data_IF_233181265422
#
_entry.id   IF_233181265422
#
_cell.length_a   1.000
_cell.length_b   1.000
_cell.length_c   1.000
_cell.angle_alpha   90.00
_cell.angle_beta   90.00
_cell.angle_gamma   90.00
#
_symmetry.space_group_name_H-M   'P 1'
#
loop_
_entity.id
_entity.type
_entity.pdbx_description
1 polymer ?
#
# COMPACT_ATOMS: atom_id res chain seq x y z
N UNK A 1 -39.02 74.98 -31.73
CA UNK A 1 -39.23 74.76 -30.16
C UNK A 1 -38.11 73.23 -30.58
N UNK A 2 -37.15 72.63 -30.51
CA UNK A 2 -36.24 71.88 -30.70
C UNK A 2 -36.10 71.28 -29.18
N UNK A 3 -36.55 69.97 -29.38
CA UNK A 3 -36.78 68.99 -28.19
C UNK A 3 -35.09 67.81 -28.20
N UNK A 4 -34.78 68.36 -26.95
CA UNK A 4 -33.21 67.65 -26.98
C UNK A 4 -33.66 66.25 -26.33
N UNK A 5 -33.18 65.43 -26.56
CA UNK A 5 -33.32 63.82 -26.27
C UNK A 5 -32.10 63.91 -25.32
N UNK A 6 -32.12 63.72 -24.07
CA UNK A 6 -31.19 62.94 -22.81
C UNK A 6 -31.41 61.63 -23.34
N UNK A 7 -30.07 61.14 -23.72
CA UNK A 7 -29.45 59.56 -24.25
C UNK A 7 -28.41 59.17 -22.62
N UNK A 8 -29.43 57.95 -21.50
CA UNK A 8 -28.61 58.59 -20.26
C UNK A 8 -27.54 57.12 -21.18
N UNK A 9 -26.34 57.85 -19.99
CA UNK A 9 -24.66 57.05 -19.84
C UNK A 9 -25.12 55.98 -18.97
N UNK A 10 -24.83 54.80 -20.06
CA UNK A 10 -24.94 53.20 -18.92
C UNK A 10 -23.74 53.06 -18.26
N UNK A 11 -22.99 53.76 -17.50
CA UNK A 11 -21.84 53.46 -16.60
C UNK A 11 -21.98 52.13 -16.34
N UNK A 12 -20.98 51.12 -18.22
CA UNK A 12 -20.73 49.67 -17.56
C UNK A 12 -19.44 50.12 -16.58
N UNK A 13 -19.72 49.78 -15.24
CA UNK A 13 -18.66 49.01 -13.93
C UNK A 13 -18.04 48.08 -14.34
N UNK A 14 -17.06 48.04 -15.08
CA UNK A 14 -15.92 46.41 -15.38
C UNK A 14 -15.16 46.23 -14.08
N UNK A 15 -16.30 45.57 -13.22
CA UNK A 15 -15.91 44.62 -12.06
C UNK A 15 -14.74 44.06 -12.39
N UNK A 16 -13.40 44.35 -12.29
CA UNK A 16 -12.36 43.11 -12.51
C UNK A 16 -12.46 42.51 -11.58
N UNK A 17 -12.78 41.41 -11.58
CA UNK A 17 -12.57 40.38 -10.64
C UNK A 17 -11.09 39.96 -10.81
N UNK A 18 -10.07 40.41 -10.03
CA UNK A 18 -8.95 39.89 -10.05
C UNK A 18 -9.15 38.15 -9.61
N UNK A 19 -9.65 37.31 -10.66
CA UNK A 19 -9.40 35.74 -10.15
C UNK A 19 -8.54 35.70 -9.01
N UNK A 20 -7.81 35.29 -7.84
CA UNK A 20 -6.41 35.48 -7.64
C UNK A 20 -6.22 34.45 -8.24
N UNK A 21 -5.18 34.82 -9.07
CA UNK A 21 -4.14 33.81 -9.56
C UNK A 21 -4.09 32.81 -8.71
N UNK A 22 -4.67 31.86 -9.52
CA UNK A 22 -4.07 30.24 -8.62
C UNK A 22 -2.45 30.17 -9.42
N UNK A 23 -1.92 30.60 -8.60
CA UNK A 23 -0.46 29.57 -8.50
C UNK A 23 -0.80 28.52 -8.29
N UNK A 24 -0.36 28.33 -9.72
CA UNK A 24 -0.58 26.46 -10.09
C UNK A 24 -0.06 26.09 -9.45
N UNK A 25 -0.42 25.28 -8.46
CA UNK A 25 0.39 24.49 -7.14
C UNK A 25 1.10 23.47 -8.04
N UNK A 26 2.69 23.85 -8.32
CA UNK A 26 3.30 23.09 -8.87
C UNK A 26 4.14 22.11 -8.05
N UNK A 27 3.35 21.02 -8.23
CA UNK A 27 3.61 19.46 -7.56
C UNK A 27 5.01 18.99 -8.04
N UNK A 28 5.80 18.72 -6.83
CA UNK A 28 6.99 18.11 -7.55
C UNK A 28 6.93 17.35 -8.76
N UNK A 29 8.32 17.55 -9.45
CA UNK A 29 8.84 16.75 -10.69
C UNK A 29 8.78 15.55 -10.50
N UNK A 30 7.82 14.72 -9.97
CA UNK A 30 8.02 13.55 -9.47
C UNK A 30 7.94 12.20 -10.53
N UNK A 31 9.10 11.07 -10.95
CA UNK A 31 8.11 10.35 -12.20
C UNK A 31 6.89 9.41 -12.39
N UNK A 32 6.11 9.63 -11.76
CA UNK A 32 4.70 9.51 -11.49
C UNK A 32 3.96 10.33 -11.90
N UNK A 33 2.60 10.43 -12.23
CA UNK A 33 1.33 11.59 -12.43
C UNK A 33 1.36 11.77 -11.11
N UNK A 34 0.91 13.50 -10.89
CA UNK A 34 0.57 13.90 -9.56
C UNK A 34 -0.75 13.25 -8.77
N UNK A 35 -1.74 13.05 -9.79
CA UNK A 35 -2.98 12.36 -9.75
C UNK A 35 -3.02 11.22 -9.06
N UNK A 36 -1.69 10.55 -9.11
CA UNK A 36 -1.48 9.05 -8.07
C UNK A 36 -1.12 8.73 -7.18
N UNK A 37 -0.87 10.62 -6.46
CA UNK A 37 -0.38 10.48 -5.20
C UNK A 37 -1.49 10.16 -4.15
N UNK A 38 -2.28 9.39 -3.92
CA UNK A 38 -3.32 9.64 -2.84
C UNK A 38 -2.80 10.07 -1.64
N UNK A 39 -1.70 9.95 -1.37
CA UNK A 39 -1.49 10.68 0.20
C UNK A 39 -1.57 12.39 -0.08
N UNK A 40 -1.38 12.97 -1.01
CA UNK A 40 -1.14 14.58 -1.27
C UNK A 40 -2.68 14.56 -1.22
N UNK A 41 -3.94 14.52 -1.67
CA UNK A 41 -5.43 14.49 -1.45
C UNK A 41 -5.56 14.34 -0.09
N UNK A 42 -4.61 13.72 1.07
CA UNK A 42 -5.10 13.16 2.86
C UNK A 42 -4.34 14.41 3.45
N UNK A 43 -3.48 15.12 2.85
CA UNK A 43 -2.81 15.86 3.79
C UNK A 43 -2.88 17.63 3.93
N UNK A 44 -2.70 18.15 5.03
CA UNK A 44 -3.12 19.16 4.83
C UNK A 44 -2.60 20.08 3.86
N UNK A 45 -3.13 21.62 3.95
CA UNK A 45 -2.80 22.19 3.08
C UNK A 45 -0.73 22.90 3.30
N UNK A 46 -0.59 23.04 4.78
CA UNK A 46 0.92 23.52 5.01
C UNK A 46 1.74 22.77 4.92
N UNK A 47 1.52 20.94 5.17
CA UNK A 47 2.21 19.88 4.68
C UNK A 47 2.59 19.93 3.04
N UNK A 48 1.53 20.48 2.27
CA UNK A 48 1.85 20.17 0.82
C UNK A 48 3.13 21.36 0.33
N UNK A 49 2.87 22.40 0.97
CA UNK A 49 3.62 23.56 0.41
C UNK A 49 4.98 23.37 1.31
N UNK A 50 5.21 22.33 2.36
CA UNK A 50 6.86 22.44 2.56
C UNK A 50 7.20 21.26 2.25
N UNK A 51 6.22 20.16 1.89
CA UNK A 51 6.68 19.18 0.51
C UNK A 51 7.19 19.17 -0.87
N UNK A 52 6.62 20.75 -1.42
CA UNK A 52 7.11 21.22 -2.74
C UNK A 52 8.66 21.94 -2.52
N UNK A 53 8.70 22.48 -1.18
CA UNK A 53 9.86 23.11 -1.26
C UNK A 53 11.08 22.68 -0.76
N UNK A 54 10.75 21.65 -0.29
CA UNK A 54 11.54 20.13 0.31
C UNK A 54 12.32 19.17 -0.36
N UNK A 55 11.12 18.90 -1.35
CA UNK A 55 11.30 17.97 -2.11
C UNK A 55 12.62 18.38 -3.40
N UNK A 56 12.63 19.08 -4.21
CA UNK A 56 13.82 19.03 -4.95
C UNK A 56 15.03 19.62 -4.42
N UNK A 57 15.00 19.99 -3.17
CA UNK A 57 16.73 19.73 -2.03
C UNK A 57 16.75 19.08 -1.57
N UNK A 58 16.17 17.82 -1.66
CA UNK A 58 16.23 16.65 -0.96
C UNK A 58 16.92 15.89 -1.95
N UNK A 59 16.48 15.89 -3.04
CA UNK A 59 16.92 15.73 -4.56
C UNK A 59 18.20 15.73 -5.06
N UNK A 60 18.61 16.69 -4.77
CA UNK A 60 19.78 17.25 -4.63
C UNK A 60 20.81 17.03 -3.68
N UNK A 61 20.31 16.61 -2.98
CA UNK A 61 21.40 16.01 -1.68
C UNK A 61 22.00 17.62 -0.90
N UNK A 62 20.72 18.61 -0.63
CA UNK A 62 21.51 19.58 -0.22
C UNK A 62 21.76 19.56 1.24
N UNK A 63 23.18 19.57 1.82
CA UNK A 63 23.61 19.16 3.03
C UNK A 63 22.99 20.19 4.09
N UNK A 64 22.41 21.17 3.77
CA UNK A 64 22.14 22.21 4.75
C UNK A 64 20.82 22.87 4.10
N UNK A 65 19.41 22.88 4.08
CA UNK A 65 18.19 23.30 3.68
C UNK A 65 17.82 24.59 5.04
N UNK A 66 17.60 25.54 4.57
CA UNK A 66 17.14 26.86 4.98
C UNK A 66 15.70 26.46 5.06
N UNK A 67 14.70 26.99 6.42
CA UNK A 67 13.37 26.45 6.15
C UNK A 67 12.89 28.16 5.81
N UNK A 68 11.42 28.01 5.59
CA UNK A 68 10.75 29.02 5.86
C UNK A 68 10.33 29.54 6.89
N UNK A 69 10.20 31.02 7.09
CA UNK A 69 9.68 31.72 8.78
C UNK A 69 8.67 30.95 8.76
N UNK A 70 9.13 30.61 10.32
CA UNK A 70 7.74 30.12 10.96
C UNK A 70 7.50 29.25 11.03
N UNK A 71 8.38 28.08 10.28
CA UNK A 71 8.05 26.59 10.08
C UNK A 71 7.69 25.84 11.09
N UNK A 72 6.90 25.48 11.92
CA UNK A 72 6.43 24.50 12.82
C UNK A 72 7.63 23.22 12.94
N UNK A 73 7.95 23.07 13.98
CA UNK A 73 8.87 22.08 14.21
C UNK A 73 8.39 20.38 13.83
N UNK A 74 6.67 20.69 14.81
CA UNK A 74 5.76 19.20 14.45
C UNK A 74 6.13 18.70 13.19
N UNK A 75 5.42 20.28 12.20
CA UNK A 75 4.68 20.32 11.33
C UNK A 75 6.24 19.47 10.22
N UNK A 76 6.92 20.29 10.59
CA UNK A 76 8.40 19.49 9.81
C UNK A 76 8.65 18.03 9.76
N UNK A 77 8.91 17.76 11.05
CA UNK A 77 9.11 16.17 11.31
C UNK A 77 7.93 15.48 10.51
N UNK A 78 6.68 15.76 10.61
CA UNK A 78 5.67 14.70 10.15
C UNK A 78 5.66 14.81 8.57
N UNK A 79 6.36 15.97 8.50
CA UNK A 79 6.22 16.09 6.65
C UNK A 79 7.78 15.34 6.02
N UNK A 80 8.85 15.40 6.93
CA UNK A 80 9.70 14.46 6.59
C UNK A 80 9.80 13.24 6.81
N UNK A 81 9.04 12.45 7.20
CA UNK A 81 8.79 11.63 7.89
C UNK A 81 7.72 10.50 7.11
N UNK A 82 6.80 11.91 6.32
CA UNK A 82 5.89 11.11 5.37
C UNK A 82 6.53 11.11 4.08
N UNK A 83 7.67 12.32 3.32
CA UNK A 83 8.03 12.51 2.79
C UNK A 83 8.75 11.06 2.25
N UNK A 84 9.50 10.15 3.14
CA UNK A 84 10.48 8.73 3.49
C UNK A 84 9.50 8.08 2.75
N UNK A 85 7.96 7.80 2.82
CA UNK A 85 7.32 6.51 2.69
C UNK A 85 6.52 6.73 1.62
N UNK A 86 6.24 8.45 1.15
CA UNK A 86 5.70 8.74 0.02
C UNK A 86 6.28 9.01 -1.47
N UNK A 87 7.80 9.20 -1.03
CA UNK A 87 8.56 9.51 -2.46
C UNK A 87 9.74 8.30 -2.34
N UNK A 88 9.13 7.17 -3.10
CA UNK A 88 10.59 6.21 -3.20
C UNK A 88 11.53 6.23 -3.93
N UNK A 89 11.42 7.63 -4.87
CA UNK A 89 13.06 7.80 -5.00
C UNK A 89 13.55 9.35 -4.38
N UNK A 90 13.30 9.45 -3.13
CA UNK A 90 13.89 9.68 -2.04
C UNK A 90 14.99 8.71 -0.88
N UNK A 91 14.87 7.72 -2.07
CA UNK A 91 15.36 6.30 -0.54
C UNK A 91 16.89 6.68 0.04
N UNK A 92 17.78 7.65 -0.83
CA UNK A 92 19.18 8.35 -0.19
C UNK A 92 19.06 8.68 0.72
N UNK A 93 17.54 9.24 1.75
CA UNK A 93 17.55 10.17 2.63
C UNK A 93 17.53 8.60 4.23
N UNK A 94 18.98 8.67 4.57
CA UNK A 94 19.34 8.29 5.90
C UNK A 94 18.34 8.97 7.25
N UNK A 95 18.86 10.03 7.56
CA UNK A 95 18.08 11.19 8.76
C UNK A 95 18.27 11.94 8.71
N UNK A 96 17.73 13.37 9.38
CA UNK A 96 17.89 14.32 9.26
C UNK A 96 18.12 14.55 11.03
N UNK A 97 19.18 16.51 11.15
CA UNK A 97 19.09 16.88 12.14
C UNK A 97 17.94 18.43 12.02
N UNK A 98 17.18 18.86 12.45
CA UNK A 98 16.49 19.80 12.67
C UNK A 98 17.52 20.86 13.88
N UNK A 99 17.53 22.22 13.18
CA UNK A 99 18.27 22.96 14.35
C UNK A 99 16.96 24.27 14.45
N UNK A 100 17.21 24.32 15.32
CA UNK A 100 16.26 25.65 16.05
C UNK A 100 16.55 26.58 16.97
N UNK A 101 16.15 27.69 17.63
CA UNK A 101 16.64 28.33 18.67
C UNK A 101 16.43 28.04 19.79
N UNK A 102 16.80 28.43 21.13
CA UNK A 102 17.08 27.59 21.84
C UNK A 102 15.38 28.35 22.65
N UNK A 103 15.04 29.62 22.29
CA UNK A 103 14.13 30.70 22.74
C UNK A 103 12.76 30.07 22.47
N UNK A 104 12.72 29.34 20.92
CA UNK A 104 11.99 29.05 20.03
C UNK A 104 11.83 27.27 19.74
N UNK A 105 11.86 26.44 20.36
CA UNK A 105 11.91 25.27 20.63
C UNK A 105 11.18 24.95 19.24
N UNK A 106 9.48 25.77 19.04
CA UNK A 106 8.56 24.83 18.41
C UNK A 106 9.08 25.49 16.67
N UNK A 107 9.76 26.47 16.49
CA UNK A 107 9.92 26.75 15.14
C UNK A 107 11.32 26.53 14.83
N UNK A 108 10.71 25.49 13.39
CA UNK A 108 12.76 25.32 12.68
C UNK A 108 13.07 25.81 11.96
N UNK A 109 14.17 26.30 12.30
CA UNK A 109 15.12 26.75 11.30
C UNK A 109 15.74 26.70 10.19
N UNK A 110 16.23 25.01 9.98
CA UNK A 110 16.74 24.93 8.94
C UNK A 110 17.05 23.48 9.41
N UNK A 111 17.53 22.58 8.10
CA UNK A 111 17.66 21.01 8.45
C UNK A 111 18.89 20.68 8.13
N UNK A 112 19.33 19.62 8.79
CA UNK A 112 20.85 18.82 7.97
C UNK A 112 20.56 17.31 7.80
N UNK A 113 20.21 17.07 6.49
CA UNK A 113 20.01 16.00 6.00
C UNK A 113 21.02 14.90 6.30
N UNK A 114 21.37 13.60 6.30
CA UNK A 114 22.65 13.02 6.25
C UNK A 114 22.11 11.74 4.88
N UNK A 115 22.64 11.28 4.24
CA UNK A 115 22.58 10.84 3.11
C UNK A 115 23.28 9.50 3.02
N UNK A 116 22.91 8.00 2.59
CA UNK A 116 23.15 7.17 2.72
C UNK A 116 24.47 6.59 1.56
N UNK A 117 24.25 7.49 0.37
CA UNK A 117 25.13 7.27 -0.46
C UNK A 117 25.66 9.00 -1.11
N UNK A 118 26.81 8.96 -1.55
CA UNK A 118 26.07 9.83 -2.78
C UNK A 118 25.81 10.41 -3.89
N UNK A 119 25.34 11.77 -4.57
CA UNK A 119 24.71 12.03 -5.30
C UNK A 119 25.00 11.21 -6.94
N UNK A 120 25.92 10.77 -7.13
CA UNK A 120 26.05 9.75 -8.20
C UNK A 120 25.53 8.37 -7.64
N UNK A 121 25.89 7.92 -6.75
CA UNK A 121 25.89 6.79 -6.95
C UNK A 121 23.81 6.84 -6.81
N UNK A 122 22.91 7.91 -5.68
CA UNK A 122 21.54 7.92 -6.04
C UNK A 122 21.38 8.23 -7.26
N UNK A 123 21.61 9.11 -7.86
CA UNK A 123 21.24 8.92 -9.32
C UNK A 123 21.24 7.97 -10.19
N UNK A 124 22.64 7.35 -10.04
CA UNK A 124 22.50 5.68 -11.08
C UNK A 124 21.42 4.76 -10.16
N UNK A 125 21.38 4.66 -8.94
CA UNK A 125 20.21 3.73 -8.50
C UNK A 125 18.98 4.36 -8.69
N UNK A 126 18.60 5.31 -8.70
CA UNK A 126 17.14 5.96 -9.01
C UNK A 126 16.88 5.79 -10.52
N UNK A 127 18.27 5.38 -11.52
CA UNK A 127 18.11 5.17 -12.63
C UNK A 127 17.07 4.04 -12.87
N UNK A 128 18.25 3.05 -12.47
CA UNK A 128 17.84 1.23 -12.17
C UNK A 128 16.62 1.32 -11.61
N UNK A 129 16.17 1.73 -10.62
CA UNK A 129 14.92 1.49 -9.73
C UNK A 129 13.90 2.20 -10.67
N UNK A 130 13.75 3.41 -11.47
CA UNK A 130 12.40 3.70 -11.99
C UNK A 130 12.74 2.64 -13.21
N UNK A 131 13.83 2.28 -14.04
CA UNK A 131 13.89 1.39 -15.68
C UNK A 131 13.21 0.14 -14.98
N UNK A 132 13.93 -0.42 -13.67
CA UNK A 132 12.97 -1.79 -13.47
C UNK A 132 11.71 -1.50 -13.06
N UNK A 133 11.37 -0.56 -12.11
CA UNK A 133 9.91 -0.52 -11.68
C UNK A 133 9.05 -0.38 -13.26
N UNK A 134 9.55 0.28 -14.24
CA UNK A 134 8.79 1.00 -15.57
C UNK A 134 8.56 -0.63 -16.18
N UNK A 135 9.82 -1.49 -16.50
CA UNK A 135 9.55 -2.68 -17.08
C UNK A 135 8.87 -3.45 -16.50
N UNK A 136 8.46 -3.65 -15.13
CA UNK A 136 7.72 -4.56 -14.61
C UNK A 136 6.03 -4.03 -14.89
N UNK A 137 6.06 -2.75 -14.85
CA UNK A 137 4.46 -2.23 -15.09
C UNK A 137 4.47 -2.08 -17.13
N UNK A 138 5.30 -2.51 -17.68
CA UNK A 138 5.20 -2.60 -19.40
C UNK A 138 4.68 -3.80 -19.84
N UNK A 139 5.53 -4.87 -18.94
CA UNK A 139 4.85 -5.91 -19.45
C UNK A 139 3.72 -6.35 -18.79
N UNK A 140 3.15 -6.04 -17.20
CA UNK A 140 1.93 -6.58 -16.74
C UNK A 140 1.52 -5.22 -15.74
N UNK A 141 0.47 -3.68 -15.95
CA UNK A 141 -0.08 -3.12 -15.77
C UNK A 141 -1.05 -3.39 -14.59
N UNK A 142 -1.58 -4.70 -14.46
CA UNK A 142 -2.63 -5.31 -13.62
C UNK A 142 -1.98 -5.12 -12.15
N UNK A 143 -3.17 -4.58 -11.47
CA UNK A 143 -2.20 -4.52 -10.07
C UNK A 143 -1.99 -5.38 -8.97
N UNK A 144 -3.45 -6.62 -9.24
CA UNK A 144 -2.71 -8.03 -8.86
C UNK A 144 -1.86 -8.28 -9.24
N UNK A 145 -1.12 -8.37 -10.57
CA UNK A 145 -0.19 -9.16 -10.95
C UNK A 145 1.11 -8.53 -10.46
N UNK A 146 1.21 -7.37 -10.32
CA UNK A 146 2.21 -6.65 -9.55
C UNK A 146 2.56 -6.68 -8.10
N UNK A 147 1.39 -6.69 -7.57
CA UNK A 147 1.47 -6.96 -5.93
C UNK A 147 2.18 -8.76 -6.13
N UNK A 148 1.66 -9.58 -6.62
CA UNK A 148 2.32 -11.08 -6.75
C UNK A 148 3.78 -11.31 -7.51
N UNK A 149 3.78 -10.28 -7.69
CA UNK A 149 5.32 -10.30 -8.48
C UNK A 149 6.47 -9.72 -7.56
N UNK A 150 5.92 -8.72 -6.37
CA UNK A 150 6.79 -8.14 -5.55
C UNK A 150 6.63 -9.45 -4.55
N UNK A 151 5.91 -10.20 -4.43
CA UNK A 151 6.00 -10.87 -3.11
C UNK A 151 6.58 -12.35 -3.67
N UNK A 152 6.64 -12.21 -4.84
CA UNK A 152 7.70 -13.74 -5.15
C UNK A 152 9.12 -13.11 -5.35
N UNK A 153 9.08 -12.23 -5.75
CA UNK A 153 10.80 -11.66 -5.84
C UNK A 153 11.34 -10.78 -4.52
N UNK A 154 10.25 -10.80 -3.55
CA UNK A 154 11.08 -9.81 -2.39
C UNK A 154 11.10 -10.70 -1.45
N UNK A 155 12.03 -10.87 -0.36
CA UNK A 155 12.28 -11.14 0.81
C UNK A 155 12.51 -10.41 1.59
N UNK A 156 11.51 -10.78 3.41
CA UNK A 156 11.51 -9.92 4.47
C UNK A 156 12.93 -10.25 4.48
N UNK A 157 13.72 -8.82 5.12
CA UNK A 157 15.28 -9.26 5.29
C UNK A 157 15.60 -7.54 5.92
N UNK A 158 15.54 -8.08 7.47
CA UNK A 158 15.97 -6.45 8.16
C UNK A 158 17.52 -5.97 8.04
N UNK A 159 18.42 -6.62 7.00
CA UNK A 159 19.74 -6.93 7.23
C UNK A 159 20.65 -5.86 6.54
N UNK A 160 19.76 -5.99 5.09
CA UNK A 160 19.97 -4.80 4.08
C UNK A 160 20.07 -3.14 4.22
N UNK A 161 21.06 -2.20 3.99
CA UNK A 161 21.30 -0.95 3.96
C UNK A 161 19.81 -0.47 3.44
N UNK A 162 19.71 -0.85 2.15
CA UNK A 162 17.76 -0.78 1.51
C UNK A 162 17.06 -1.17 1.83
N UNK A 163 16.74 -1.93 3.17
CA UNK A 163 16.02 -3.01 3.59
C UNK A 163 14.41 -1.97 3.48
N UNK A 164 14.60 -0.64 4.00
CA UNK A 164 13.38 0.43 4.30
C UNK A 164 12.86 0.98 2.96
N UNK A 165 13.52 0.97 1.95
CA UNK A 165 13.25 1.61 0.35
C UNK A 165 12.59 0.62 -0.64
N UNK A 166 12.29 0.76 -1.78
CA UNK A 166 12.01 0.63 -2.74
C UNK A 166 13.11 -0.09 -3.50
N UNK A 167 14.30 0.37 -3.49
CA UNK A 167 15.46 -0.27 -3.93
C UNK A 167 15.94 -1.45 -3.57
N UNK A 168 15.48 -1.19 -2.42
CA UNK A 168 16.08 -2.93 -1.59
C UNK A 168 14.35 -3.96 -2.11
N UNK A 169 13.57 -3.26 -2.39
CA UNK A 169 12.77 -4.68 -2.77
C UNK A 169 13.00 -5.05 -4.17
N UNK A 170 12.66 -3.83 -4.84
CA UNK A 170 12.73 -3.98 -6.62
C UNK A 170 14.48 -4.77 -6.91
N UNK A 171 15.29 -4.36 -6.50
CA UNK A 171 16.84 -4.47 -7.43
C UNK A 171 17.51 -5.13 -6.61
N UNK A 172 17.82 -5.36 -5.18
CA UNK A 172 18.13 -6.43 -4.64
C UNK A 172 16.95 -7.35 -3.91
N UNK A 173 16.09 -7.45 -3.69
CA UNK A 173 15.25 -8.72 -3.60
C UNK A 173 14.65 -8.65 -1.82
N UNK A 174 15.52 -7.85 -1.09
CA UNK A 174 15.60 -7.72 0.36
C UNK A 174 14.63 -6.77 0.60
N UNK A 175 13.62 -6.36 1.39
CA UNK A 175 13.12 -5.52 2.06
C UNK A 175 12.48 -5.94 3.88
N UNK A 176 12.33 -4.87 4.36
CA UNK A 176 11.36 -4.80 5.19
C UNK A 176 10.02 -3.98 4.82
N UNK A 177 8.74 -4.38 5.85
CA UNK A 177 7.63 -3.47 5.45
C UNK A 177 7.60 -2.27 4.30
N UNK A 178 8.61 -1.65 5.29
CA UNK A 178 8.71 0.11 4.71
C UNK A 178 8.88 -0.25 3.22
N UNK A 179 10.20 -0.77 2.40
CA UNK A 179 10.50 -1.02 1.18
C UNK A 179 9.35 -1.77 0.68
N UNK A 180 8.61 -2.96 1.11
CA UNK A 180 7.46 -3.52 0.40
C UNK A 180 6.68 -2.34 -0.34
N UNK A 181 6.22 -1.57 0.99
CA UNK A 181 4.84 -0.42 0.75
C UNK A 181 5.25 0.66 -0.42
N UNK A 182 7.34 0.87 -0.17
CA UNK A 182 7.38 1.72 -1.02
C UNK A 182 7.61 1.00 -2.87
N UNK A 183 7.81 -0.26 -2.52
CA UNK A 183 7.39 -0.74 -4.17
C UNK A 183 6.05 -0.64 -4.45
N UNK A 184 5.14 -1.26 -3.88
CA UNK A 184 4.08 -1.07 -4.29
C UNK A 184 3.21 0.13 -4.40
N UNK A 185 3.73 1.66 -3.92
CA UNK A 185 3.20 2.92 -4.64
C UNK A 185 4.47 3.41 -5.72
N UNK A 186 5.28 2.68 -5.28
CA UNK A 186 6.19 3.46 -7.11
C UNK A 186 5.13 2.61 -8.42
N UNK A 187 5.14 1.29 -8.34
CA UNK A 187 4.70 0.32 -9.12
C UNK A 187 3.46 0.38 -9.54
N UNK A 188 2.69 1.44 -8.43
CA UNK A 188 0.81 1.37 -8.82
C UNK A 188 0.67 2.91 -9.39
N UNK A 189 1.88 3.57 -9.00
CA UNK A 189 1.14 4.94 -9.63
C UNK A 189 2.22 5.28 -11.03
N UNK A 190 2.97 4.18 -11.40
CA UNK A 190 3.85 4.34 -12.71
C UNK A 190 2.58 3.64 -13.39
N UNK A 191 1.76 2.57 -12.95
CA UNK A 191 0.69 2.19 -13.85
C UNK A 191 -0.43 3.01 -13.42
N UNK A 192 -0.26 4.34 -13.22
CA UNK A 192 -1.50 4.84 -13.39
C UNK A 192 -2.41 4.73 -11.72
N UNK A 193 -2.68 4.31 -11.00
CA UNK A 193 -3.31 3.67 -10.43
C UNK A 193 -3.10 4.48 -8.80
N UNK A 194 -3.81 5.36 -8.08
CA UNK A 194 -3.54 5.99 -7.13
C UNK A 194 -3.21 5.24 -5.83
N UNK A 195 -2.25 5.39 -4.88
CA UNK A 195 -1.30 4.68 -3.56
C UNK A 195 -1.08 5.70 -3.11
N UNK A 196 -1.35 5.59 -1.88
CA UNK A 196 -0.43 5.91 -0.64
C UNK A 196 0.24 5.00 0.63
N UNK A 197 1.46 4.94 1.27
CA UNK A 197 1.76 4.42 1.58
C UNK A 197 1.17 4.73 3.29
N UNK A 198 0.45 3.87 4.22
CA UNK A 198 0.34 4.04 5.20
C UNK A 198 1.12 3.40 6.41
N UNK A 199 1.64 4.22 7.64
CA UNK A 199 2.24 3.57 8.90
C UNK A 199 1.53 3.64 9.98
N UNK A 200 1.40 2.54 10.72
CA UNK A 200 1.14 2.62 12.12
C UNK A 200 1.48 1.37 12.87
N UNK A 201 0.56 0.44 13.59
CA UNK A 201 0.90 -0.58 14.35
C UNK A 201 0.16 -1.67 13.45
N UNK A 202 1.11 -2.90 13.25
CA UNK A 202 0.37 -4.02 13.04
C UNK A 202 0.22 -5.69 14.00
N UNK A 203 -0.36 -6.42 14.19
CA UNK A 203 -0.46 -7.36 14.75
C UNK A 203 0.05 -8.80 13.92
N UNK A 204 0.88 -9.41 14.02
CA UNK A 204 1.01 -10.60 13.44
C UNK A 204 0.12 -11.89 14.38
N UNK A 205 0.27 -13.14 13.40
CA UNK A 205 -0.43 -14.48 13.86
C UNK A 205 -0.27 -14.89 15.61
N UNK A 206 1.15 -14.38 16.28
CA UNK A 206 1.53 -14.69 17.43
C UNK A 206 0.61 -13.63 18.70
N UNK A 207 0.20 -12.79 18.04
CA UNK A 207 0.09 -11.38 18.64
C UNK A 207 0.70 -10.05 18.79
N UNK A 208 2.40 -10.38 18.29
CA UNK A 208 2.84 -9.56 18.87
C UNK A 208 2.56 -8.12 17.57
N UNK A 209 2.41 -7.05 18.80
CA UNK A 209 2.10 -5.86 17.95
C UNK A 209 3.31 -4.93 17.57
N UNK A 210 3.70 -4.40 16.47
CA UNK A 210 4.29 -3.75 15.63
C UNK A 210 4.29 -2.64 15.36
N UNK A 211 5.60 -1.63 14.96
CA UNK A 211 5.46 -0.04 14.12
C UNK A 211 5.18 -1.14 12.67
N UNK A 212 4.52 -1.00 11.32
CA UNK A 212 4.43 -1.39 9.96
C UNK A 212 3.71 -0.47 9.38
N UNK A 213 4.38 -1.30 8.15
CA UNK A 213 3.59 0.01 7.01
C UNK A 213 3.58 -0.64 5.66
N UNK A 214 1.72 0.00 5.35
CA UNK A 214 1.02 -0.91 4.28
C UNK A 214 1.11 0.55 3.33
N UNK A 215 -0.26 -0.21 2.01
CA UNK A 215 -0.78 0.53 1.20
C UNK A 215 -2.45 0.68 1.38
N UNK A 216 -2.49 1.74 0.81
CA UNK A 216 -4.32 2.58 0.47
C UNK A 216 -4.62 2.40 -0.88
N UNK A 217 -5.33 2.26 -1.69
CA UNK A 217 -5.72 2.12 -3.38
C UNK A 217 -7.07 2.62 -3.02
N UNK A 218 -7.61 3.10 -3.98
CA UNK A 218 -9.31 3.78 -4.57
C UNK A 218 -10.06 2.19 -4.25
N UNK A 219 -9.40 1.01 -4.59
CA UNK A 219 -9.89 -0.49 -4.14
C UNK A 219 -9.91 -1.22 -3.13
N UNK A 220 -9.25 -0.64 -2.04
CA UNK A 220 -8.74 -1.14 -1.03
C UNK A 220 -7.18 -1.02 -0.36
N UNK A 221 -7.21 -1.89 0.88
CA UNK A 221 -5.95 -1.51 1.78
C UNK A 221 -5.12 -3.19 1.38
N UNK A 222 -3.84 -2.78 1.20
CA UNK A 222 -3.11 -4.32 1.21
C UNK A 222 -1.53 -4.00 1.36
N UNK A 223 -1.24 -4.90 1.69
CA UNK A 223 0.36 -5.27 2.91
C UNK A 223 0.56 -6.31 2.41
N UNK A 224 1.54 -6.07 0.93
CA UNK A 224 2.81 -6.73 0.13
C UNK A 224 3.86 -7.69 1.40
N UNK A 225 3.38 -7.35 2.63
CA UNK A 225 4.37 -8.03 3.51
C UNK A 225 4.29 -9.05 3.97
N UNK A 226 2.67 -9.52 3.85
CA UNK A 226 2.27 -10.20 4.57
C UNK A 226 1.67 -11.33 3.57
N UNK A 227 1.90 -10.62 2.02
CA UNK A 227 1.42 -11.95 1.39
C UNK A 227 2.42 -12.62 0.94
N UNK A 228 3.58 -13.23 1.82
CA UNK A 228 4.49 -14.39 1.64
C UNK A 228 4.35 -15.54 1.01
N UNK A 229 4.87 -15.50 -0.13
CA UNK A 229 4.51 -16.87 -1.04
C UNK A 229 5.41 -17.80 -0.12
N UNK A 230 4.44 -18.92 -0.34
CA UNK A 230 5.13 -20.36 0.06
C UNK A 230 4.99 -21.19 -1.32
N UNK A 231 5.80 -22.32 -1.31
CA UNK A 231 6.01 -23.11 -2.21
C UNK A 231 5.71 -21.86 -3.97
N UNK A 232 6.02 -21.13 -3.93
CA UNK A 232 5.82 -20.30 -4.86
C UNK A 232 3.95 -19.38 -5.19
N UNK A 233 3.68 -19.69 -4.43
CA UNK A 233 2.03 -19.42 -3.58
C UNK A 233 1.74 -18.64 -3.23
N UNK A 234 1.10 -17.03 -3.92
CA UNK A 234 1.03 -15.25 -2.68
C UNK A 234 -0.50 -15.94 -2.36
N UNK A 235 0.13 -15.29 -0.85
CA UNK A 235 -1.38 -15.03 -0.14
C UNK A 235 -2.23 -13.44 -0.45
N UNK A 236 -3.34 -14.16 -0.71
CA UNK A 236 -4.74 -12.63 -0.98
C UNK A 236 -4.94 -12.27 0.24
N UNK A 237 -5.09 -12.82 1.60
CA UNK A 237 -6.00 -12.47 2.65
C UNK A 237 -5.42 -10.69 2.88
N UNK A 238 -4.36 -10.19 2.22
CA UNK A 238 -3.66 -8.56 2.28
C UNK A 238 -4.16 -8.06 1.20
N UNK A 239 -4.42 -8.38 0.44
CA UNK A 239 -4.94 -7.65 -1.08
C UNK A 239 -5.84 -7.20 -0.96
N UNK A 240 -6.59 -5.87 -1.47
CA UNK A 240 -7.59 -5.38 -1.74
C UNK A 240 -8.38 -5.39 -0.34
N UNK A 241 -7.78 -5.42 0.67
CA UNK A 241 -9.08 -4.94 1.71
C UNK A 241 -9.88 -4.43 1.71
N UNK A 242 -10.84 -4.69 2.50
CA UNK A 242 -11.80 -3.50 3.02
C UNK A 242 -11.10 -3.07 4.72
N UNK A 243 -12.00 -1.68 5.28
CA UNK A 243 -11.43 -0.97 6.50
C UNK A 243 -11.83 -1.94 7.23
N UNK A 244 -12.95 -2.62 7.40
CA UNK A 244 -13.43 -3.40 8.59
C UNK A 244 -12.31 -4.99 8.56
N UNK A 245 -11.59 -5.50 7.05
CA UNK A 245 -10.93 -6.83 7.18
C UNK A 245 -9.51 -5.98 7.82
N UNK A 246 -8.67 -4.82 7.13
CA UNK A 246 -7.96 -4.36 7.60
C UNK A 246 -7.77 -3.91 9.14
N UNK A 247 -8.64 -3.64 9.67
CA UNK A 247 -9.04 -2.99 10.66
C UNK A 247 -8.76 -4.18 11.81
N UNK A 248 -8.90 -5.29 11.27
CA UNK A 248 -8.37 -7.01 12.03
C UNK A 248 -6.96 -6.95 12.83
N UNK A 249 -5.91 -6.42 12.46
CA UNK A 249 -4.92 -6.73 12.78
C UNK A 249 -4.05 -5.24 12.36
N UNK A 250 -4.89 -4.14 11.67
CA UNK A 250 -3.70 -3.06 11.47
C UNK A 250 -4.52 -1.98 12.24
N UNK A 251 -3.63 -1.15 12.63
CA UNK A 251 -4.06 0.44 13.05
C UNK A 251 -3.19 1.45 12.85
N UNK A 252 -3.74 2.39 12.07
CA UNK A 252 -2.97 3.54 11.50
C UNK A 252 -2.90 4.61 12.69
N UNK A 253 -0.95 4.56 12.54
CA UNK A 253 -0.52 5.63 13.86
C UNK A 253 -1.46 6.83 13.66
N UNK A 254 -2.28 7.37 13.03
CA UNK A 254 -2.76 9.20 12.85
C UNK A 254 -4.02 8.72 12.54
N UNK A 255 -4.86 10.14 12.39
CA UNK A 255 -6.17 10.09 11.69
C UNK A 255 -5.68 10.17 10.10
N UNK A 256 -6.03 9.32 9.45
CA UNK A 256 -5.96 9.21 7.80
C UNK A 256 -7.64 9.61 7.37
N UNK A 257 -7.37 10.20 5.96
CA UNK A 257 -8.62 10.65 5.18
C UNK A 257 -9.08 9.38 4.27
N UNK A 258 -9.48 8.44 4.71
CA UNK A 258 -9.19 7.11 3.55
C UNK A 258 -10.12 7.67 2.55
N UNK A 259 -10.12 6.97 1.14
CA UNK A 259 -10.94 7.13 -0.15
C UNK A 259 -12.26 6.05 0.89
N UNK A 260 -13.21 6.78 -0.23
CA UNK A 260 -14.49 5.59 0.21
C UNK A 260 -14.38 4.32 -0.37
N UNK A 261 -14.17 3.36 0.58
CA UNK A 261 -14.45 1.78 -0.34
C UNK A 261 -15.51 0.87 0.15
N UNK A 262 -16.83 1.80 0.59
CA UNK A 262 -17.73 1.17 1.22
C UNK A 262 -18.27 0.20 -0.13
N UNK A 263 -18.72 -0.81 -0.04
CA UNK A 263 -19.40 -1.37 -1.29
C UNK A 263 -18.30 -1.88 -2.01
N UNK A 264 -17.07 -1.60 -1.51
CA UNK A 264 -15.49 -2.44 -2.56
C UNK A 264 -15.79 -3.90 -2.71
N UNK A 265 -16.32 -4.54 -3.16
CA UNK A 265 -15.83 -5.87 -3.00
C UNK A 265 -13.90 -6.45 -2.20
N UNK A 266 -13.75 -7.22 -1.29
CA UNK A 266 -12.61 -8.07 -0.95
C UNK A 266 -12.03 -8.76 -2.35
N UNK A 267 -10.66 -9.05 -2.29
CA UNK A 267 -10.07 -10.24 -3.38
C UNK A 267 -11.13 -11.26 -3.55
N UNK A 268 -11.42 -12.27 -2.28
CA UNK A 268 -12.37 -13.35 -2.10
C UNK A 268 -13.54 -13.26 -2.67
N UNK A 269 -14.60 -11.96 -2.37
CA UNK A 269 -15.83 -11.83 -3.13
C UNK A 269 -15.58 -11.12 -4.25
N UNK A 270 -14.15 -10.79 -4.83
CA UNK A 270 -14.53 -10.14 -6.26
C UNK A 270 -13.92 -11.45 -7.20
N UNK A 271 -13.70 -12.82 -6.81
CA UNK A 271 -13.02 -14.03 -7.12
C UNK A 271 -14.02 -14.74 -7.36
N UNK A 272 -14.77 -14.76 -6.27
CA UNK A 272 -16.32 -16.02 -6.01
C UNK A 272 -14.94 -17.17 -5.30
N UNK A 273 -14.44 -16.20 -4.14
CA UNK A 273 -13.73 -17.35 -3.44
C UNK A 273 -14.14 -17.27 -2.12
N UNK A 274 -15.26 -16.07 -2.00
CA UNK A 274 -15.80 -16.64 -0.62
C UNK A 274 -16.90 -16.91 -0.38
N UNK A 275 -16.52 -18.34 0.62
CA UNK A 275 -17.35 -18.90 0.73
C UNK A 275 -18.24 -19.10 1.94
N UNK A 276 -19.38 -19.36 2.64
CA UNK A 276 -19.97 -19.48 3.14
C UNK A 276 -21.17 -20.53 3.46
N UNK A 277 -21.44 -21.41 2.45
CA UNK A 277 -21.85 -22.81 2.88
C UNK A 277 -20.82 -23.85 2.58
N UNK A 278 -21.62 -25.12 3.16
CA UNK A 278 -20.60 -26.71 2.71
C UNK A 278 -20.25 -26.83 1.32
N UNK A 279 -21.68 -26.43 0.53
CA UNK A 279 -22.05 -27.04 -0.57
C UNK A 279 -20.93 -25.91 -1.81
N UNK A 280 -20.77 -24.87 -1.09
CA UNK A 280 -19.76 -23.77 -2.20
C UNK A 280 -18.45 -24.54 -1.70
N UNK A 281 -18.29 -24.97 -0.42
CA UNK A 281 -16.82 -24.93 -0.27
C UNK A 281 -16.69 -26.15 -0.50
N UNK A 282 -17.29 -27.64 -0.85
CA UNK A 282 -17.42 -28.56 -1.31
C UNK A 282 -16.90 -28.21 -3.33
N UNK A 283 -17.58 -27.67 -3.63
CA UNK A 283 -17.68 -27.07 -5.18
C UNK A 283 -15.80 -26.42 -5.15
N UNK A 284 -15.46 -25.65 -4.44
CA UNK A 284 -14.09 -24.87 -4.40
C UNK A 284 -13.27 -26.33 -4.27
N UNK A 285 -13.43 -27.03 -3.18
CA UNK A 285 -12.74 -28.61 -2.76
C UNK A 285 -12.29 -29.07 -3.79
N UNK A 286 -13.48 -29.37 -5.69
CA UNK A 286 -13.33 -30.18 -6.18
C UNK A 286 -12.09 -30.05 -7.13
N UNK A 287 -12.02 -28.35 -6.99
CA UNK A 287 -10.58 -27.90 -7.86
C UNK A 287 -9.50 -28.74 -7.76
N UNK A 288 -9.17 -29.41 -6.06
CA UNK A 288 -7.89 -29.76 -5.95
C UNK A 288 -7.76 -31.52 -6.56
N UNK A 289 -8.80 -31.96 -6.86
CA UNK A 289 -9.03 -33.01 -7.39
C UNK A 289 -8.36 -33.28 -9.06
N UNK A 290 -8.68 -31.72 -9.11
CA UNK A 290 -7.90 -31.56 -10.73
C UNK A 290 -6.51 -31.00 -10.97
N UNK A 291 -5.88 -31.20 -9.44
CA UNK A 291 -4.65 -30.44 -9.56
C UNK A 291 -4.26 -29.55 -9.06
N UNK A 292 -5.37 -28.38 -8.63
CA UNK A 292 -5.66 -27.03 -8.63
C UNK A 292 -5.10 -26.83 -7.08
N UNK A 293 -4.30 -25.52 -7.28
CA UNK A 293 -4.15 -25.25 -5.54
C UNK A 293 -5.71 -24.32 -5.45
N UNK A 294 -5.77 -24.24 -4.91
CA UNK A 294 -7.13 -23.44 -4.05
C UNK A 294 -7.07 -22.51 -2.96
N UNK A 295 -7.34 -21.18 -3.04
CA UNK A 295 -7.53 -19.91 -1.86
C UNK A 295 -8.52 -19.64 -1.77
N UNK A 296 -9.45 -19.94 -0.36
CA UNK A 296 -10.53 -19.49 -0.10
C UNK A 296 -11.20 -18.82 1.21
N UNK A 297 -11.59 -17.81 1.14
CA UNK A 297 -12.09 -17.00 2.46
C UNK A 297 -13.31 -17.49 3.00
N UNK A 298 -13.58 -18.33 4.01
CA UNK A 298 -14.44 -18.92 4.90
C UNK A 298 -15.78 -17.78 4.92
N UNK A 299 -16.46 -17.51 5.25
CA UNK A 299 -17.49 -16.66 6.12
C UNK A 299 -17.22 -17.04 7.77
N UNK A 300 -17.74 -15.92 8.92
CA UNK A 300 -17.23 -16.16 10.17
C UNK A 300 -18.04 -17.28 10.69
N UNK A 301 -19.60 -17.81 10.17
CA UNK A 301 -20.26 -19.22 10.99
C UNK A 301 -19.77 -20.19 10.40
N UNK A 302 -19.17 -20.34 8.94
CA UNK A 302 -18.63 -21.42 8.78
C UNK A 302 -17.26 -21.80 8.65
N UNK A 303 -16.19 -21.02 9.15
CA UNK A 303 -15.11 -20.85 9.46
C UNK A 303 -15.51 -21.23 11.01
N UNK A 304 -15.97 -21.03 12.01
CA UNK A 304 -16.73 -21.46 13.38
C UNK A 304 -16.56 -22.71 13.64
N UNK A 305 -17.22 -23.25 12.82
CA UNK A 305 -18.07 -24.70 12.24
C UNK A 305 -16.90 -25.60 11.77
N UNK A 306 -15.95 -24.90 11.23
CA UNK A 306 -15.00 -25.94 10.57
C UNK A 306 -13.80 -25.83 11.67
N UNK A 307 -13.81 -25.02 12.23
CA UNK A 307 -12.22 -24.88 13.49
C UNK A 307 -12.85 -25.46 15.03
N UNK A 308 -14.35 -25.38 15.35
CA UNK A 308 -14.69 -26.49 16.35
C UNK A 308 -14.61 -27.94 15.63
N UNK A 309 -15.20 -28.21 14.54
CA UNK A 309 -14.85 -29.81 14.06
C UNK A 309 -14.03 -30.05 13.88
N UNK A 310 -12.06 -29.29 13.57
CA UNK A 310 -11.33 -29.59 13.42
C UNK A 310 -10.42 -30.13 15.18
N UNK A 311 -10.96 -29.20 16.16
CA UNK A 311 -10.96 -29.25 17.13
C UNK A 311 -11.19 -30.48 18.28
N UNK A 312 -12.79 -30.88 17.38
CA UNK A 312 -12.85 -32.25 18.15
C UNK A 312 -12.34 -33.71 17.65
N UNK A 313 -11.92 -33.43 16.55
CA UNK A 313 -12.24 -35.08 15.46
C UNK A 313 -10.68 -34.94 14.60
N UNK A 314 -10.02 -34.26 15.16
CA UNK A 314 -8.82 -34.00 13.91
C UNK A 314 -8.73 -34.52 12.67
N UNK A 315 -9.72 -34.12 12.03
CA UNK A 315 -10.54 -34.23 11.21
C UNK A 315 -9.92 -32.96 9.87
N UNK A 316 -9.25 -33.05 8.84
CA UNK A 316 -8.88 -32.31 8.12
C UNK A 316 -10.58 -31.37 7.16
N UNK A 317 -9.82 -30.35 6.28
CA UNK A 317 -11.37 -29.39 5.69
C UNK A 317 -12.06 -30.59 4.83
N UNK A 318 -11.43 -31.42 4.04
CA UNK A 318 -12.08 -32.53 3.13
C UNK A 318 -13.14 -33.07 3.98
N UNK A 319 -12.36 -34.09 5.08
CA UNK A 319 -13.30 -34.94 5.50
C UNK A 319 -14.76 -33.93 6.09
N UNK A 320 -14.36 -32.87 7.36
CA UNK A 320 -15.55 -32.17 7.30
C UNK A 320 -16.55 -31.57 6.39
N UNK A 321 -16.28 -31.14 4.97
CA UNK A 321 -16.91 -31.19 4.34
C UNK A 321 -17.62 -32.55 3.24
N UNK A 322 -17.26 -33.50 3.27
CA UNK A 322 -17.87 -34.99 3.36
C UNK A 322 -18.97 -35.14 3.51
N UNK A 323 -18.37 -35.55 5.01
CA UNK A 323 -19.48 -35.26 7.27
C UNK A 323 -20.52 -33.77 6.15
N UNK A 324 -20.51 -32.74 6.29
CA UNK A 324 -21.53 -31.65 5.95
C UNK A 324 -22.30 -32.03 4.61
N UNK A 325 -21.69 -32.67 3.94
CA UNK A 325 -22.39 -32.36 2.31
C UNK A 325 -23.36 -33.69 2.06
N UNK A 326 -23.09 -35.04 3.25
CA UNK A 326 -23.68 -36.03 3.03
C UNK A 326 -22.78 -36.94 1.74
N UNK A 327 -21.45 -36.38 1.23
CA UNK A 327 -21.32 -37.06 -0.30
C UNK A 327 -19.85 -37.80 0.10
N UNK A 328 -19.75 -39.06 -0.88
CA UNK A 328 -18.08 -39.30 -0.33
C UNK A 328 -17.35 -38.74 -1.39
N UNK A 329 -16.09 -38.05 -1.29
CA UNK A 329 -15.71 -37.71 -1.94
C UNK A 329 -14.61 -38.27 -2.17
N UNK A 330 -13.98 -38.76 -3.62
CA UNK A 330 -13.64 -39.86 -3.70
C UNK A 330 -11.94 -39.26 -3.43
N UNK A 331 -11.51 -38.41 -2.72
CA UNK A 331 -10.12 -37.62 -2.85
C UNK A 331 -9.55 -38.37 -1.37
N UNK A 332 -9.15 -38.88 -0.86
CA UNK A 332 -8.05 -39.05 -0.08
C UNK A 332 -6.60 -39.17 0.00
N UNK A 333 -6.40 -38.26 -0.02
CA UNK A 333 -4.58 -37.36 0.14
C UNK A 333 -4.45 -36.04 0.80
N UNK A 334 -3.49 -36.15 1.80
CA UNK A 334 -2.84 -35.01 1.83
C UNK A 334 -3.00 -33.52 1.54
N UNK A 335 -3.71 -33.06 1.21
CA UNK A 335 -3.67 -31.46 0.60
C UNK A 335 -2.55 -30.95 1.59
N UNK A 336 -1.83 -30.15 1.26
CA UNK A 336 -0.75 -29.59 2.42
C UNK A 336 -1.97 -28.14 2.92
N UNK A 337 -2.27 -27.42 3.49
CA UNK A 337 -3.23 -26.44 4.64
C UNK A 337 -2.53 -25.92 5.05
N UNK A 338 -2.52 -24.54 4.65
CA UNK A 338 -2.08 -22.69 4.75
C UNK A 338 -3.19 -22.28 5.38
N UNK A 339 -3.16 -21.41 6.34
CA UNK A 339 -4.22 -20.46 7.19
C UNK A 339 -3.95 -19.47 7.77
N UNK A 340 -4.56 -18.31 7.19
CA UNK A 340 -4.64 -17.00 7.96
C UNK A 340 -6.02 -16.72 8.43
N UNK A 341 -5.75 -17.24 10.02
CA UNK A 341 -6.60 -17.19 10.92
C UNK A 341 -7.66 -16.18 11.16
N UNK A 342 -6.69 -14.95 11.15
CA UNK A 342 -7.27 -13.74 11.06
C UNK A 342 -8.67 -13.33 10.37
N UNK A 343 -7.85 -13.82 9.09
CA UNK A 343 -8.87 -13.19 7.84
C UNK A 343 -9.91 -15.08 7.45
N UNK A 344 -9.64 -15.74 8.03
CA UNK A 344 -10.48 -16.93 7.86
C UNK A 344 -10.41 -17.26 6.45
N UNK A 345 -8.82 -17.59 5.97
CA UNK A 345 -8.26 -17.38 4.74
C UNK A 345 -8.16 -18.91 4.66
N UNK A 346 -8.09 -20.07 3.80
CA UNK A 346 -7.21 -21.16 3.79
C UNK A 346 -6.91 -21.35 2.46
N UNK A 347 -5.09 -21.91 2.08
CA UNK A 347 -4.55 -21.95 0.87
C UNK A 347 -4.82 -23.26 1.18
N UNK A 348 -4.94 -24.41 0.08
CA UNK A 348 -4.81 -25.65 0.22
C UNK A 348 -3.89 -25.89 -1.24
N UNK A 349 -2.97 -26.98 -1.17
CA UNK A 349 -2.21 -26.98 -2.02
C UNK A 349 -1.91 -28.54 -2.17
N UNK A 350 -2.09 -29.38 -3.47
CA UNK A 350 -2.37 -30.40 -3.76
C UNK A 350 -1.17 -30.95 -3.23
N UNK A 351 -0.51 -32.37 -3.26
CA UNK A 351 0.56 -32.72 -3.16
C UNK A 351 1.10 -32.81 -4.52
N UNK A 352 1.91 -32.85 -5.10
CA UNK A 352 2.74 -33.68 -6.59
C UNK A 352 2.91 -34.29 -6.72
N UNK A 353 3.01 -35.45 -5.48
CA UNK A 353 3.06 -36.82 -6.00
C UNK A 353 1.98 -37.72 -6.55
N UNK A 354 0.54 -36.68 -6.15
CA UNK A 354 -0.77 -37.49 -6.59
C UNK A 354 -0.94 -37.13 -8.33
N UNK A 355 -1.00 -36.33 -8.90
CA UNK A 355 -1.15 -35.94 -9.96
C UNK A 355 -0.61 -36.98 -11.39
N UNK A 356 -0.06 -37.94 -10.83
CA UNK A 356 0.25 -38.82 -11.69
C UNK A 356 0.37 -40.50 -11.45
N UNK A 357 -0.77 -40.78 -10.91
CA UNK A 357 -1.33 -42.01 -10.59
C UNK A 357 -3.07 -41.90 -11.25
#
# INVERSE_FOLDING_TARGET
>A
MQKIRFLPLLCVVLMLFTAPTLLARQEPNTPYPAETMLSVRMMPPGERSLRNFLYPKLMAQEGSIQLPAGTSYNLLVQTLDNMRNDYPELFHIDSYRVHYQRNQPDVAQSISPRYLCSAEEASALRKQLLETAQSWVDENPDPLALYERLVLNATYSPDSMWQHTAVGALLYGEATCAGYAQAISLLYRLAGIPCATIIGEASDTSGETGLHAWNVTNFGFLDATWGAAFDGHVFHSNYAMGEADMSIDHTPNRGYTFPDLSGVPNYYQAHGLYVSTEQELLTQLMRLVDGETVEIQLSPDLYARYAAAMKDKQSDIVTFCAEAAGAEIPFYDPCRILSDKAHRVLLLIPHPELAEQ
#
